data_IF_973234863418
#
_entry.id   IF_973234863418
#
_cell.length_a   1.000
_cell.length_b   1.000
_cell.length_c   1.000
_cell.angle_alpha   90.00
_cell.angle_beta   90.00
_cell.angle_gamma   90.00
#
_symmetry.space_group_name_H-M   'P 1'
#
loop_
_entity.id
_entity.type
_entity.pdbx_description
1 polymer ?
#
# COMPACT_ATOMS: atom_id res chain seq x y z
N UNK A 1 12.42 51.04 -39.57
CA UNK A 1 11.21 50.09 -39.26
C UNK A 1 12.34 49.79 -38.28
N UNK A 2 11.86 49.14 -37.04
CA UNK A 2 12.58 49.00 -36.01
C UNK A 2 12.15 47.51 -35.61
N UNK A 3 12.11 46.60 -35.89
CA UNK A 3 11.95 44.44 -35.75
C UNK A 3 12.18 44.30 -34.36
N UNK A 4 10.99 44.20 -33.37
CA UNK A 4 10.95 44.29 -32.07
C UNK A 4 11.05 42.41 -32.32
N UNK A 5 12.34 42.24 -31.58
CA UNK A 5 12.55 40.35 -31.01
C UNK A 5 11.93 40.47 -29.69
N UNK A 6 10.69 39.48 -29.76
CA UNK A 6 9.83 39.47 -28.93
C UNK A 6 10.62 37.96 -28.32
N UNK A 7 11.24 38.17 -27.00
CA UNK A 7 11.98 36.67 -26.75
C UNK A 7 10.52 36.12 -25.65
N UNK A 8 10.28 35.03 -26.52
CA UNK A 8 9.38 33.86 -25.80
C UNK A 8 9.96 33.41 -24.40
N UNK A 9 10.21 33.69 -23.62
CA UNK A 9 10.51 33.12 -22.85
C UNK A 9 9.65 31.66 -22.02
N UNK A 10 9.86 30.55 -23.25
CA UNK A 10 8.83 29.28 -22.28
C UNK A 10 9.37 28.94 -20.86
N UNK A 11 9.01 29.04 -20.04
CA UNK A 11 9.32 28.62 -18.24
C UNK A 11 8.36 26.72 -18.79
N UNK A 12 9.68 25.83 -19.45
CA UNK A 12 9.63 24.13 -19.41
C UNK A 12 9.22 23.67 -17.57
N UNK A 13 8.03 24.51 -17.06
CA UNK A 13 7.99 23.70 -15.68
C UNK A 13 7.96 22.18 -15.83
N UNK A 14 9.38 21.34 -15.83
CA UNK A 14 9.36 19.79 -15.79
C UNK A 14 8.48 19.59 -14.43
N UNK A 15 7.11 19.28 -14.67
CA UNK A 15 6.33 18.17 -13.71
C UNK A 15 7.15 16.95 -13.94
N UNK A 16 7.64 16.53 -12.74
CA UNK A 16 7.79 15.15 -12.58
C UNK A 16 6.70 14.52 -12.08
N UNK A 17 6.43 13.77 -12.49
CA UNK A 17 4.90 12.58 -12.78
C UNK A 17 5.55 12.00 -12.17
N UNK A 18 4.87 11.73 -10.64
CA UNK A 18 5.60 10.45 -9.80
C UNK A 18 5.10 8.66 -10.97
N UNK A 19 6.12 8.21 -11.18
CA UNK A 19 5.58 7.10 -11.43
C UNK A 19 5.55 6.26 -10.82
N UNK A 20 4.47 4.66 -10.84
CA UNK A 20 4.12 4.32 -9.86
C UNK A 20 4.26 2.57 -10.21
N UNK A 21 4.64 1.72 -8.92
CA UNK A 21 4.87 0.11 -9.69
C UNK A 21 3.39 -0.80 -8.95
N UNK A 22 2.58 -1.58 -9.35
CA UNK A 22 1.73 -2.23 -8.72
C UNK A 22 0.17 -1.50 -9.13
N UNK A 23 -1.05 -1.84 -8.23
CA UNK A 23 -0.71 -2.82 -7.61
C UNK A 23 -0.30 -4.05 -7.65
N UNK A 24 -0.03 -4.53 -6.42
CA UNK A 24 0.72 -5.73 -6.17
C UNK A 24 0.06 -6.46 -5.50
N UNK A 25 -0.09 -7.57 -6.01
CA UNK A 25 -0.75 -8.91 -4.67
C UNK A 25 0.55 -9.19 -4.21
N UNK A 26 0.25 -10.00 -2.91
CA UNK A 26 1.21 -10.91 -2.18
C UNK A 26 1.85 -12.07 -2.89
N UNK A 27 3.13 -12.30 -2.63
CA UNK A 27 3.47 -13.59 -2.88
C UNK A 27 4.28 -14.50 -1.80
N UNK A 28 4.34 -14.21 -0.80
CA UNK A 28 4.23 -14.99 0.37
C UNK A 28 3.29 -14.35 1.67
N UNK A 29 3.18 -15.36 2.52
CA UNK A 29 2.82 -14.90 3.69
C UNK A 29 3.41 -15.34 4.92
N UNK A 30 3.64 -15.15 6.21
CA UNK A 30 4.29 -15.43 7.60
C UNK A 30 3.48 -15.37 8.45
N UNK A 31 3.08 -16.52 8.99
CA UNK A 31 2.49 -17.16 10.17
C UNK A 31 3.18 -16.23 11.43
N UNK A 32 3.02 -15.43 12.28
CA UNK A 32 3.62 -14.94 13.51
C UNK A 32 2.28 -15.59 14.53
N UNK A 33 2.67 -16.27 15.46
CA UNK A 33 1.63 -16.92 16.31
C UNK A 33 1.00 -15.56 17.61
N UNK A 34 -0.15 -16.37 17.79
CA UNK A 34 -1.12 -17.11 17.30
C UNK A 34 -1.81 -16.95 16.00
N UNK A 35 -1.61 -17.74 15.07
CA UNK A 35 -1.44 -18.09 13.84
C UNK A 35 -3.13 -17.91 12.92
N UNK A 36 -2.96 -16.59 11.66
CA UNK A 36 -3.82 -16.49 11.11
C UNK A 36 -4.21 -18.05 10.40
N UNK A 37 -5.85 -18.69 10.54
CA UNK A 37 -6.25 -19.54 9.93
C UNK A 37 -6.29 -19.17 8.03
N UNK A 38 -5.30 -20.08 7.17
CA UNK A 38 -5.34 -19.66 5.92
C UNK A 38 -4.85 -18.59 5.47
N UNK A 39 -3.93 -18.02 5.68
CA UNK A 39 -3.45 -16.49 5.12
C UNK A 39 -3.26 -16.56 4.01
N UNK A 40 -2.74 -17.88 3.10
CA UNK A 40 -2.22 -17.28 1.79
C UNK A 40 -4.24 -17.34 0.71
N UNK A 41 -4.55 -17.18 1.51
CA UNK A 41 -6.31 -16.24 1.55
C UNK A 41 -5.94 -15.33 1.05
N UNK A 42 -5.35 -14.29 1.33
CA UNK A 42 -5.00 -12.83 1.42
C UNK A 42 -4.05 -12.42 0.37
N UNK A 43 -3.64 -13.59 -1.06
CA UNK A 43 -2.94 -13.97 -1.82
C UNK A 43 -3.65 -12.98 -2.85
N UNK A 44 -4.67 -13.47 -3.07
CA UNK A 44 -5.98 -13.55 -4.29
C UNK A 44 -7.14 -12.85 -3.71
N UNK A 45 -8.42 -11.90 -4.53
CA UNK A 45 -9.29 -11.87 -4.69
C UNK A 45 -10.09 -13.56 -5.01
N UNK A 46 -11.01 -13.83 -3.30
CA UNK A 46 -11.82 -14.74 -3.89
C UNK A 46 -13.13 -15.05 -3.01
N UNK A 47 -13.21 -16.41 -2.91
CA UNK A 47 -13.82 -16.70 -2.11
C UNK A 47 -13.95 -17.73 -0.51
N UNK A 48 -12.16 -17.39 -0.40
CA UNK A 48 -11.66 -18.05 0.55
C UNK A 48 -10.92 -17.05 1.73
N UNK A 49 -11.39 -16.93 2.85
CA UNK A 49 -11.12 -16.11 3.85
C UNK A 49 -9.67 -16.15 4.51
N UNK A 50 -8.69 -14.96 4.96
CA UNK A 50 -7.86 -15.31 6.04
C UNK A 50 -8.76 -14.75 7.30
N UNK A 51 -8.60 -15.56 8.11
CA UNK A 51 -9.50 -15.85 9.43
C UNK A 51 -8.26 -14.99 10.86
N UNK A 52 -8.41 -13.99 11.43
CA UNK A 52 -7.92 -13.89 12.72
C UNK A 52 -8.58 -13.99 14.18
N UNK A 53 -8.01 -14.54 15.07
CA UNK A 53 -8.96 -14.82 16.00
C UNK A 53 -8.41 -13.97 17.57
N UNK A 54 -7.46 -13.09 17.52
CA UNK A 54 -6.59 -12.97 18.82
C UNK A 54 -6.13 -11.58 18.19
N UNK A 55 -5.84 -10.55 19.69
CA UNK A 55 -5.11 -9.19 19.20
C UNK A 55 -3.48 -9.04 19.06
N UNK A 56 -2.82 -10.28 18.51
CA UNK A 56 -1.72 -10.63 18.28
C UNK A 56 -0.98 -10.91 17.19
N UNK A 57 -2.90 -11.25 16.33
CA UNK A 57 -2.27 -11.47 15.03
C UNK A 57 -1.60 -11.17 13.87
N UNK A 58 -0.20 -10.77 13.68
CA UNK A 58 1.25 -10.41 12.80
C UNK A 58 1.12 -11.24 11.57
N UNK A 59 0.20 -11.51 10.40
CA UNK A 59 0.77 -11.67 9.14
C UNK A 59 1.82 -10.79 8.27
N UNK A 60 2.97 -11.75 8.35
CA UNK A 60 3.74 -10.82 7.07
C UNK A 60 3.34 -11.02 5.82
N UNK A 61 3.41 -9.74 5.30
CA UNK A 61 3.09 -10.73 3.56
C UNK A 61 3.93 -9.79 2.82
N UNK A 62 4.48 -10.14 1.83
CA UNK A 62 5.84 -9.71 0.61
C UNK A 62 5.41 -9.61 -0.59
N UNK A 63 5.64 -8.66 -1.23
CA UNK A 63 4.96 -8.11 -2.72
C UNK A 63 6.02 -8.18 -3.79
N UNK A 64 7.33 -8.52 -3.85
CA UNK A 64 7.94 -8.95 -4.70
C UNK A 64 8.47 -7.52 -6.04
N UNK A 65 8.76 -6.58 -5.19
CA UNK A 65 8.77 -5.30 -6.21
C UNK A 65 10.04 -5.57 -6.98
N UNK A 66 10.33 -5.25 -8.04
CA UNK A 66 11.29 -5.04 -8.82
C UNK A 66 12.08 -3.95 -9.72
N UNK A 67 10.89 -2.89 -10.14
CA UNK A 67 11.28 -1.66 -11.00
C UNK A 67 10.93 -0.45 -10.33
N UNK A 68 11.19 -0.38 -8.85
CA UNK A 68 11.02 0.94 -8.14
C UNK A 68 12.89 1.40 -8.13
N UNK A 69 12.69 2.76 -8.82
CA UNK A 69 13.73 3.35 -9.03
C UNK A 69 13.96 5.10 -8.23
N UNK A 70 14.96 5.55 -7.62
CA UNK A 70 15.07 6.51 -7.16
C UNK A 70 14.26 7.07 -6.15
N UNK A 71 13.63 8.15 -6.13
CA UNK A 71 12.88 8.44 -4.75
C UNK A 71 11.42 7.95 -3.99
N UNK A 72 11.15 7.00 -3.32
CA UNK A 72 9.95 6.82 -2.74
C UNK A 72 8.99 8.01 -2.19
N UNK A 73 8.05 8.28 -3.01
CA UNK A 73 7.13 9.14 -2.55
C UNK A 73 5.90 8.74 -1.83
N UNK A 74 5.58 7.67 -1.26
CA UNK A 74 4.64 7.17 -0.84
C UNK A 74 4.03 5.44 -1.36
N UNK A 75 3.51 4.78 0.00
CA UNK A 75 3.19 3.61 -0.36
C UNK A 75 1.76 3.56 0.22
N UNK A 76 0.98 2.55 -0.58
CA UNK A 76 -1.09 3.11 -0.01
C UNK A 76 -0.60 1.34 -0.24
N UNK A 77 -1.07 0.98 0.69
CA UNK A 77 -1.76 -0.95 1.54
C UNK A 77 -3.51 -0.54 1.21
N UNK A 78 -4.22 -1.07 0.15
CA UNK A 78 -5.06 -1.48 -0.04
C UNK A 78 -5.80 -2.92 0.96
N UNK A 79 -6.59 -3.05 1.43
CA UNK A 79 -7.59 -3.96 2.28
C UNK A 79 -8.62 -4.50 1.22
N UNK A 80 -8.84 -5.45 0.88
CA UNK A 80 -10.43 -6.08 0.84
C UNK A 80 -10.92 -6.78 2.01
N UNK A 81 -11.48 -6.63 3.06
CA UNK A 81 -12.26 -6.80 4.27
C UNK A 81 -13.24 -7.14 4.35
N UNK A 82 -13.79 -8.13 4.64
CA UNK A 82 -15.26 -8.95 5.42
C UNK A 82 -15.15 -8.72 6.98
N UNK A 83 -16.51 -8.63 7.50
CA UNK A 83 -16.78 -8.61 8.96
C UNK A 83 -17.90 -9.35 9.22
N UNK A 84 -17.82 -10.36 10.09
CA UNK A 84 -19.08 -11.01 10.45
C UNK A 84 -19.33 -10.82 11.92
N UNK A 85 -21.03 -10.29 12.35
CA UNK A 85 -20.81 -10.02 13.88
C UNK A 85 -20.88 -8.58 14.44
N UNK A 86 -20.97 -8.12 15.34
CA UNK A 86 -21.37 -6.98 15.81
C UNK A 86 -20.58 -6.49 16.40
N UNK A 87 -19.53 -6.71 16.69
CA UNK A 87 -18.06 -5.85 17.39
C UNK A 87 -17.43 -4.90 16.54
N UNK A 88 -16.52 -4.11 16.89
CA UNK A 88 -15.65 -3.09 17.08
C UNK A 88 -14.13 -3.76 16.50
N UNK A 89 -14.07 -3.54 15.25
CA UNK A 89 -12.76 -3.76 14.75
C UNK A 89 -11.96 -3.20 14.28
N UNK A 90 -10.43 -3.30 14.61
CA UNK A 90 -9.52 -1.84 13.51
C UNK A 90 -8.85 -2.74 12.85
N UNK A 91 -8.21 -2.22 11.65
CA UNK A 91 -7.08 -3.32 11.01
C UNK A 91 -6.01 -2.47 11.31
N UNK A 92 -4.81 -3.07 11.51
CA UNK A 92 -3.57 -2.46 12.15
C UNK A 92 -2.44 -2.99 10.30
N UNK A 93 -1.55 -1.87 10.03
CA UNK A 93 -0.82 -2.27 9.40
C UNK A 93 0.26 -1.58 9.98
N UNK A 94 1.80 -2.17 8.79
CA UNK A 94 2.93 -1.53 9.40
C UNK A 94 3.88 -1.83 7.87
N UNK A 95 4.60 -1.36 7.39
CA UNK A 95 5.40 -1.60 6.49
C UNK A 95 6.49 -2.24 7.31
N UNK A 96 7.31 -2.95 6.29
CA UNK A 96 8.12 -4.24 6.56
C UNK A 96 9.88 -4.17 5.71
N UNK A 97 10.75 -4.50 5.80
CA UNK A 97 11.98 -4.54 5.23
C UNK A 97 12.35 -2.48 5.15
N UNK A 98 11.80 -1.92 5.70
CA UNK A 98 12.13 -0.19 5.44
C UNK A 98 12.41 0.48 6.66
N UNK A 99 13.03 0.03 7.82
CA UNK A 99 13.16 0.47 9.36
C UNK A 99 12.13 0.72 10.06
N UNK A 100 12.18 1.57 11.08
CA UNK A 100 11.07 2.20 11.69
C UNK A 100 10.07 3.06 10.96
N UNK A 101 8.68 2.47 11.46
CA UNK A 101 8.01 3.01 10.20
C UNK A 101 6.46 3.60 11.48
N UNK A 102 5.73 4.42 11.09
CA UNK A 102 4.37 4.74 11.84
C UNK A 102 3.69 3.89 11.23
N UNK A 103 3.25 2.63 12.69
CA UNK A 103 1.81 2.02 12.36
C UNK A 103 0.39 3.23 12.18
N UNK A 104 -0.19 2.66 10.88
CA UNK A 104 -1.03 2.98 10.96
C UNK A 104 -2.42 1.90 11.15
N UNK A 105 -3.79 2.65 11.30
CA UNK A 105 -4.78 1.71 11.49
C UNK A 105 -6.08 2.33 11.00
N UNK A 106 -7.14 1.53 10.48
CA UNK A 106 -8.49 2.05 10.21
C UNK A 106 -9.09 2.89 11.21
N UNK A 107 -10.22 3.65 11.32
CA UNK A 107 -10.87 3.65 11.97
C UNK A 107 -11.64 2.64 12.95
N UNK A 108 -12.37 2.76 13.94
CA UNK A 108 -12.73 1.88 14.39
C UNK A 108 -14.29 1.41 13.47
N UNK A 109 -14.30 0.17 13.12
CA UNK A 109 -15.60 -0.04 12.19
C UNK A 109 -16.32 -0.48 12.46
N UNK A 110 -17.44 0.21 13.10
CA UNK A 110 -18.96 -0.03 13.40
C UNK A 110 -19.86 -0.74 12.81
N UNK A 111 -19.81 -1.27 11.28
CA UNK A 111 -20.78 -2.01 10.84
C UNK A 111 -20.74 -3.09 11.53
N UNK A 112 -22.82 -3.34 11.32
CA UNK A 112 -23.19 -4.58 11.96
C UNK A 112 -23.66 -5.28 11.22
N UNK A 113 -23.67 -5.68 9.90
CA UNK A 113 -24.07 -6.26 8.32
C UNK A 113 -22.44 -7.07 8.37
N UNK A 114 -22.77 -8.04 7.66
CA UNK A 114 -21.31 -8.99 6.95
C UNK A 114 -21.58 -8.64 5.69
N UNK A 115 -20.81 -7.14 5.50
CA UNK A 115 -20.32 -6.55 4.64
C UNK A 115 -19.10 -6.69 4.01
N UNK A 116 -18.59 -6.75 2.79
CA UNK A 116 -17.34 -6.97 2.09
C UNK A 116 -17.05 -5.07 2.02
N UNK A 117 -15.90 -4.75 2.35
CA UNK A 117 -15.69 -3.32 2.34
C UNK A 117 -14.08 -3.42 2.23
N UNK A 118 -13.62 -2.07 1.22
CA UNK A 118 -12.50 -2.30 0.72
C UNK A 118 -11.51 -0.67 2.27
N UNK A 119 -10.71 -1.30 2.66
CA UNK A 119 -9.96 -0.26 3.64
C UNK A 119 -8.58 0.27 2.49
N UNK A 120 -8.18 1.71 2.92
CA UNK A 120 -7.08 2.52 2.49
C UNK A 120 -6.03 2.61 2.87
N UNK A 121 -5.09 2.33 3.45
CA UNK A 121 -3.95 2.91 4.29
C UNK A 121 -2.94 3.43 3.50
N UNK A 122 -2.22 4.98 3.95
CA UNK A 122 -1.08 5.25 3.33
C UNK A 122 -2.03 6.50 2.01
N UNK A 123 -1.05 6.73 1.07
CA UNK A 123 -1.86 7.94 0.13
C UNK A 123 0.11 8.04 -0.87
N UNK A 124 -0.16 7.90 -1.97
CA UNK A 124 0.96 8.21 -2.60
C UNK A 124 2.00 9.43 -2.45
N UNK A 125 1.59 9.91 -1.34
CA UNK A 125 2.78 11.13 -0.73
C UNK A 125 3.32 10.54 0.80
N UNK A 126 2.62 9.51 0.96
CA UNK A 126 2.74 8.88 2.57
C UNK A 126 3.81 7.95 2.23
N UNK A 127 4.57 8.48 3.42
CA UNK A 127 5.68 7.90 3.60
C UNK A 127 6.06 6.82 4.60
N UNK A 128 5.10 6.67 5.37
CA UNK A 128 4.74 6.12 6.46
C UNK A 128 5.62 6.36 7.29
N UNK A 129 5.97 7.61 7.40
CA UNK A 129 7.37 7.98 8.34
C UNK A 129 8.44 7.12 8.51
N UNK A 130 8.88 6.24 7.46
CA UNK A 130 9.33 4.98 7.56
C UNK A 130 10.74 5.92 7.94
N UNK A 131 12.36 5.42 8.36
CA UNK A 131 13.45 6.03 8.29
C UNK A 131 13.97 5.63 7.63
N UNK A 132 13.82 4.11 6.44
CA UNK A 132 14.30 3.85 5.33
C UNK A 132 13.91 3.31 4.15
N UNK A 133 13.14 4.14 3.71
CA UNK A 133 11.77 3.74 3.00
C UNK A 133 12.73 4.09 1.43
N UNK A 134 13.44 3.46 0.54
CA UNK A 134 14.19 3.62 -0.45
C UNK A 134 14.05 2.42 -1.41
N UNK A 135 13.86 2.82 -2.57
CA UNK A 135 13.83 2.16 -3.83
C UNK A 135 14.67 0.25 -3.48
N UNK A 136 15.85 0.39 -2.84
CA UNK A 136 16.10 -0.78 -2.70
C UNK A 136 15.52 -1.75 -1.54
N UNK A 137 14.84 -1.01 -0.46
CA UNK A 137 14.42 -1.83 0.29
C UNK A 137 13.59 -2.52 0.01
N UNK A 138 12.17 -1.31 -1.23
CA UNK A 138 10.94 -1.54 -1.48
C UNK A 138 11.45 -3.10 -2.33
N UNK A 139 12.56 -2.82 -3.09
CA UNK A 139 12.33 -4.05 -4.31
C UNK A 139 13.59 -5.48 -3.32
N UNK A 140 13.77 -5.37 -2.50
CA UNK A 140 13.78 -6.47 -1.45
C UNK A 140 12.61 -7.10 -1.27
N UNK A 141 12.95 -8.43 -1.38
CA UNK A 141 11.53 -9.56 -1.92
C UNK A 141 11.15 -10.16 0.08
N UNK A 142 12.00 -9.15 0.96
CA UNK A 142 11.53 -9.14 2.59
C UNK A 142 10.65 -7.64 2.25
N UNK A 143 10.12 -7.27 1.56
CA UNK A 143 9.67 -5.91 1.19
C UNK A 143 8.50 -6.39 1.56
N UNK A 144 6.98 -5.69 2.62
CA UNK A 144 5.91 -5.93 2.82
C UNK A 144 5.38 -5.36 3.59
N UNK A 145 3.84 -6.04 4.20
CA UNK A 145 3.34 -4.95 5.19
C UNK A 145 3.22 -6.34 6.42
N UNK A 146 2.75 -5.95 7.86
CA UNK A 146 2.32 -6.87 8.24
C UNK A 146 0.96 -6.20 9.21
N UNK A 147 -0.05 -7.50 8.79
CA UNK A 147 -1.30 -6.63 9.31
C UNK A 147 -1.83 -6.79 10.47
N UNK A 148 -2.55 -6.55 11.22
CA UNK A 148 -3.27 -7.08 12.60
C UNK A 148 -4.60 -6.65 12.64
N UNK A 149 -5.77 -7.39 12.68
CA UNK A 149 -6.77 -7.57 12.83
C UNK A 149 -7.38 -7.08 14.37
N UNK A 150 -7.07 -6.41 15.15
CA UNK A 150 -7.46 -5.87 16.45
C UNK A 150 -9.04 -5.65 16.64
N UNK A 151 -9.69 -6.41 17.91
CA UNK A 151 -10.55 -6.24 18.06
C UNK A 151 -11.02 -5.08 19.31
N UNK A 152 -11.44 -4.20 19.32
CA UNK A 152 -11.40 -3.01 20.33
C UNK A 152 -12.42 -3.07 21.29
N UNK A 153 -13.49 -3.84 21.35
CA UNK A 153 -14.74 -3.71 22.00
C UNK A 153 -15.83 -4.89 21.56
N UNK A 154 -16.88 -5.19 22.63
CA UNK A 154 -18.41 -5.71 22.77
C UNK A 154 -18.61 -7.22 22.80
N UNK A 155 -19.50 -7.92 22.55
CA UNK A 155 -19.64 -9.30 23.22
C UNK A 155 -18.94 -10.64 22.84
N UNK A 156 -18.26 -11.51 23.06
CA UNK A 156 -17.41 -12.44 22.19
C UNK A 156 -18.37 -13.02 20.74
N UNK A 157 -17.85 -12.73 19.80
CA UNK A 157 -18.41 -13.30 18.13
C UNK A 157 -17.69 -14.87 18.63
N UNK A 158 -18.42 -15.37 17.67
CA UNK A 158 -18.20 -17.04 16.97
C UNK A 158 -16.77 -16.04 16.15
N UNK A 159 -15.85 -17.56 16.72
CA UNK A 159 -14.51 -17.58 15.57
C UNK A 159 -14.77 -17.10 14.29
N UNK A 160 -13.83 -16.20 13.87
CA UNK A 160 -13.68 -15.37 12.16
C UNK A 160 -14.32 -14.17 11.97
N UNK A 161 -14.16 -13.11 13.15
CA UNK A 161 -15.19 -12.49 13.09
C UNK A 161 -14.28 -10.99 12.48
N UNK A 162 -12.90 -11.39 12.12
CA UNK A 162 -12.83 -10.25 10.98
C UNK A 162 -11.67 -11.19 10.08
N UNK A 163 -11.96 -10.98 8.77
CA UNK A 163 -11.74 -11.54 7.41
C UNK A 163 -11.04 -10.65 6.67
N UNK A 164 -9.78 -10.85 6.08
CA UNK A 164 -9.11 -10.32 4.92
C UNK A 164 -8.73 -11.06 3.84
N UNK A 165 -9.44 -10.73 2.75
CA UNK A 165 -9.45 -11.63 1.84
C UNK A 165 -8.74 -11.71 0.51
N UNK A 166 -7.83 -9.78 0.52
CA UNK A 166 -7.17 -9.69 -0.25
C UNK A 166 -6.27 -8.53 0.03
N UNK A 167 -4.64 -8.19 0.06
CA UNK A 167 -4.13 -7.35 0.66
C UNK A 167 -3.74 -6.73 -0.96
N UNK A 168 -3.42 -5.39 -1.60
CA UNK A 168 -2.83 -4.98 -2.50
C UNK A 168 -2.26 -3.83 -2.19
N UNK A 169 -0.74 -3.37 -2.82
CA UNK A 169 0.19 -2.58 -2.02
C UNK A 169 0.48 -1.57 -4.04
N UNK A 170 0.32 -0.34 -3.61
CA UNK A 170 1.24 0.26 -4.71
C UNK A 170 2.50 1.51 -4.03
N UNK A 171 3.07 1.46 -5.13
CA UNK A 171 4.62 1.99 -4.77
C UNK A 171 4.42 3.15 -5.43
N UNK A 172 4.36 4.67 -5.02
CA UNK A 172 4.80 5.89 -5.71
C UNK A 172 6.21 5.73 -5.68
N UNK A 173 6.78 6.26 -6.42
CA UNK A 173 7.97 7.18 -7.12
C UNK A 173 8.34 8.02 -8.00
N UNK A 174 9.65 8.79 -7.89
CA UNK A 174 10.00 9.50 -8.76
C UNK A 174 11.54 8.83 -9.24
N UNK A 175 11.19 8.50 -10.63
CA UNK A 175 12.47 7.64 -11.32
C UNK A 175 13.60 8.54 -10.80
N UNK A 176 14.98 8.43 -10.75
CA UNK A 176 16.10 9.24 -10.62
C UNK A 176 16.72 9.51 -11.91
N UNK A 177 15.94 10.70 -12.35
CA UNK A 177 16.59 11.14 -13.84
C UNK A 177 16.76 10.66 -15.28
N UNK A 178 15.95 9.43 -15.80
CA UNK A 178 16.28 9.63 -16.74
C UNK A 178 16.14 10.19 -18.28
N UNK A 179 17.13 10.46 -18.43
CA UNK A 179 17.45 11.22 -19.67
C UNK A 179 16.01 11.47 -20.49
N UNK A 180 15.36 12.59 -20.48
CA UNK A 180 14.07 13.08 -20.72
C UNK A 180 14.18 13.06 -22.05
N UNK A 181 13.55 11.82 -23.30
CA UNK A 181 13.30 12.25 -24.91
C UNK A 181 12.69 13.53 -24.44
N UNK A 182 13.40 14.63 -25.38
CA UNK A 182 13.04 15.94 -25.90
C UNK A 182 12.11 15.49 -26.49
N UNK A 183 10.74 15.66 -27.21
CA UNK A 183 10.69 15.32 -28.40
C UNK A 183 10.71 16.60 -29.05
N UNK A 184 11.61 16.89 -29.52
CA UNK A 184 11.45 18.37 -30.65
C UNK A 184 10.62 18.08 -31.39
N UNK A 185 9.42 18.73 -31.35
CA UNK A 185 8.61 19.39 -32.59
C UNK A 185 9.22 20.31 -33.67
N UNK A 186 9.39 19.49 -34.47
CA UNK A 186 9.89 20.41 -35.83
C UNK A 186 8.79 20.64 -36.80
N UNK A 187 8.17 21.73 -36.20
CA UNK A 187 7.19 22.76 -37.46
C UNK A 187 7.73 23.17 -38.49
N UNK A 188 7.51 22.09 -39.60
CA UNK A 188 7.75 22.57 -40.79
C UNK A 188 6.79 23.84 -41.24
N UNK A 189 7.61 24.92 -42.26
CA UNK A 189 7.18 25.81 -42.94
C UNK A 189 5.80 25.97 -43.58
#
# INVERSE_FOLDING_TARGET
MQTRLIAVLILLVSACWADTEGPNSPTASANNSPAWTDPDNMHSQGTGNATGDFADDVDQITFGFSAVTGTVDGVTVEFDCHKTGTRNNVLRANLLNVGTCTLKNTGILTTTEDDAYNETLGSSSDTWSCTDLTAANVNNSAFGVSVLAQKSGGANPLTGTYLVDHVRITVDYTAAGGKRRVMTMVIGD
#
